data_IF_717296652138
#
_entry.id   IF_717296652138
#
_cell.length_a   1.000
_cell.length_b   1.000
_cell.length_c   1.000
_cell.angle_alpha   90.00
_cell.angle_beta   90.00
_cell.angle_gamma   90.00
#
_symmetry.space_group_name_H-M   'P 1'
#
loop_
_entity.id
_entity.type
_entity.pdbx_description
1 polymer ?
#
# COMPACT_ATOMS: atom_id res chain seq x y z
N UNK A 1 8.71 -15.35 -14.75
CA UNK A 1 8.06 -14.19 -13.14
C UNK A 1 6.83 -13.27 -13.60
N UNK A 2 5.75 -13.88 -12.93
CA UNK A 2 4.36 -12.91 -12.44
C UNK A 2 5.27 -11.22 -13.02
N UNK A 3 4.28 -10.49 -13.83
CA UNK A 3 4.69 -9.21 -14.61
C UNK A 3 5.03 -8.25 -13.29
N UNK A 4 4.27 -8.59 -12.19
CA UNK A 4 4.43 -7.75 -11.42
C UNK A 4 5.78 -7.52 -10.59
N UNK A 5 6.15 -8.72 -10.27
CA UNK A 5 7.65 -9.14 -9.85
C UNK A 5 8.36 -8.15 -11.10
N UNK A 6 8.42 -8.86 -11.94
CA UNK A 6 9.47 -8.41 -12.91
C UNK A 6 9.54 -6.95 -12.65
N UNK A 7 8.58 -5.80 -13.57
CA UNK A 7 8.31 -4.93 -13.07
C UNK A 7 9.32 -3.82 -11.51
N UNK A 8 8.55 -4.70 -10.65
CA UNK A 8 9.21 -4.22 -9.10
C UNK A 8 10.81 -4.15 -9.40
N UNK A 9 11.02 -5.61 -9.95
CA UNK A 9 13.14 -5.46 -9.58
C UNK A 9 13.25 -4.96 -10.20
N UNK A 10 13.05 -4.37 -11.77
CA UNK A 10 13.53 -3.69 -12.49
C UNK A 10 13.56 -2.04 -12.06
N UNK A 11 11.98 -1.83 -11.55
CA UNK A 11 12.41 -0.21 -10.97
C UNK A 11 12.85 -0.31 -9.58
N UNK A 12 13.38 -1.47 -8.61
CA UNK A 12 14.01 -1.38 -7.60
C UNK A 12 15.43 -1.27 -7.77
N UNK A 13 16.15 -2.00 -9.52
CA UNK A 13 17.74 -2.24 -9.92
C UNK A 13 17.94 -0.48 -10.91
N UNK A 14 16.88 0.10 -10.97
CA UNK A 14 16.96 1.79 -11.47
C UNK A 14 16.87 2.35 -10.57
N UNK A 15 16.42 2.50 -9.53
CA UNK A 15 16.03 3.24 -8.48
C UNK A 15 16.78 3.34 -7.26
N UNK A 16 17.42 2.10 -7.04
CA UNK A 16 17.93 1.74 -5.72
C UNK A 16 17.12 2.01 -4.56
N UNK A 17 15.60 2.27 -4.18
CA UNK A 17 14.69 2.50 -3.77
C UNK A 17 13.91 1.17 -3.20
N UNK A 18 13.55 1.04 -1.84
CA UNK A 18 13.29 0.21 -1.58
C UNK A 18 11.34 -0.15 -1.74
N UNK A 19 11.13 -1.09 -2.21
CA UNK A 19 9.99 -1.96 -2.33
C UNK A 19 8.59 -1.45 -0.97
N UNK A 20 7.65 -0.91 -0.62
CA UNK A 20 7.18 -1.31 0.14
C UNK A 20 6.50 -2.28 0.07
N UNK A 21 6.37 -3.10 1.39
CA UNK A 21 5.67 -4.15 1.11
C UNK A 21 4.60 -4.14 2.75
N UNK A 22 3.41 -4.91 2.05
CA UNK A 22 2.18 -4.63 3.41
C UNK A 22 3.23 -5.40 4.74
N UNK A 23 3.03 -4.49 6.24
CA UNK A 23 3.41 -5.15 7.36
C UNK A 23 2.78 -6.09 8.29
N UNK A 24 2.81 -6.76 9.18
CA UNK A 24 1.88 -7.23 10.09
C UNK A 24 0.59 -7.11 9.98
N UNK A 25 0.12 -6.71 9.34
CA UNK A 25 -1.66 -6.00 9.59
C UNK A 25 -2.39 -6.97 9.27
N UNK A 26 -3.68 -7.88 9.49
CA UNK A 26 -4.43 -8.44 9.23
C UNK A 26 -6.10 -8.02 9.49
N UNK A 27 -6.73 -7.75 8.86
CA UNK A 27 -8.38 -7.49 9.12
C UNK A 27 -9.03 -8.71 9.62
N UNK A 28 -10.21 -8.65 10.28
CA UNK A 28 -10.62 -9.54 10.66
C UNK A 28 -11.15 -11.01 9.59
N UNK A 29 -10.67 -10.50 8.48
CA UNK A 29 -11.02 -12.10 6.84
C UNK A 29 -9.40 -12.27 6.30
N UNK A 30 -8.37 -11.99 7.25
CA UNK A 30 -6.94 -12.00 7.62
C UNK A 30 -6.22 -11.61 6.17
N UNK A 31 -7.12 -10.53 5.55
CA UNK A 31 -6.79 -9.45 4.44
C UNK A 31 -5.79 -8.50 4.81
N UNK A 32 -5.19 -7.75 4.21
CA UNK A 32 -4.06 -7.12 4.14
C UNK A 32 -4.38 -5.70 4.13
N UNK A 33 -5.79 -5.18 3.92
CA UNK A 33 -6.38 -4.43 4.23
C UNK A 33 -7.89 -4.29 4.27
N UNK A 34 -8.23 -2.75 4.57
CA UNK A 34 -9.74 -2.89 5.30
C UNK A 34 -10.93 -1.85 3.88
N UNK A 35 -11.85 -2.15 3.86
CA UNK A 35 -12.52 -1.26 3.21
C UNK A 35 -13.35 -0.17 4.34
N UNK A 36 -12.72 1.24 3.33
CA UNK A 36 -13.10 2.37 4.53
C UNK A 36 -13.50 3.63 3.20
N UNK A 37 -13.84 4.86 3.49
CA UNK A 37 -14.11 5.86 3.18
C UNK A 37 -12.77 7.01 3.06
N UNK A 38 -12.28 8.28 2.30
CA UNK A 38 -11.74 8.94 2.81
C UNK A 38 -12.38 10.10 1.87
N UNK A 39 -13.06 10.96 3.00
CA UNK A 39 -13.97 12.05 2.30
C UNK A 39 -15.53 11.24 1.74
N UNK A 40 -15.24 11.55 0.59
CA UNK A 40 -16.54 11.12 -0.13
C UNK A 40 -16.18 10.27 -1.17
N UNK A 41 -15.15 9.15 -1.41
CA UNK A 41 -14.42 8.61 -2.07
C UNK A 41 -14.89 7.32 -0.83
N UNK A 42 -15.46 5.99 -1.99
CA UNK A 42 -15.17 4.68 -1.22
C UNK A 42 -13.57 4.40 -1.49
N UNK A 43 -13.14 3.50 -0.90
CA UNK A 43 -11.78 2.91 -1.53
C UNK A 43 -11.31 1.60 -0.33
N UNK A 44 -9.67 1.68 -0.31
CA UNK A 44 -9.77 0.57 0.47
C UNK A 44 -8.02 1.12 1.18
N UNK A 45 -8.33 1.04 2.37
CA UNK A 45 -6.85 1.79 3.07
C UNK A 45 -6.01 0.26 3.47
N UNK A 46 -4.82 0.29 3.35
CA UNK A 46 -4.22 -0.26 3.25
C UNK A 46 -2.96 0.17 4.44
N UNK A 47 -3.14 -0.39 5.55
CA UNK A 47 -2.22 -0.45 6.84
C UNK A 47 -0.71 -0.92 6.68
N UNK A 48 0.33 -0.35 6.65
CA UNK A 48 1.90 -0.69 6.10
C UNK A 48 2.40 -0.39 7.58
N UNK A 49 3.71 -0.53 7.18
CA UNK A 49 4.74 -0.47 8.93
C UNK A 49 4.49 1.28 9.32
N UNK A 50 5.10 2.15 8.36
CA UNK A 50 5.29 3.17 8.28
C UNK A 50 4.07 4.39 8.26
N UNK A 51 3.20 4.02 8.16
CA UNK A 51 1.85 4.82 7.53
C UNK A 51 0.72 4.21 6.83
N UNK A 52 -0.55 5.00 5.92
CA UNK A 52 -1.46 4.21 5.66
C UNK A 52 -1.19 4.57 4.02
N UNK A 53 -2.12 3.88 3.16
CA UNK A 53 -1.77 4.31 1.98
C UNK A 53 -3.71 3.67 1.43
N UNK A 54 -4.13 4.59 0.87
CA UNK A 54 -5.32 4.89 0.20
C UNK A 54 -5.27 5.01 -1.08
N UNK A 55 -6.47 3.90 -1.47
CA UNK A 55 -6.84 3.66 -2.98
C UNK A 55 -8.35 3.31 -3.18
N UNK A 56 -8.90 4.06 -4.72
CA UNK A 56 -8.01 4.27 -5.66
C UNK A 56 -8.25 5.83 -5.88
N UNK A 57 -8.39 6.80 -5.46
CA UNK A 57 -8.85 7.93 -5.76
C UNK A 57 -9.29 9.28 -4.37
N UNK A 58 -8.31 10.37 -3.85
CA UNK A 58 -6.87 10.23 -4.46
C UNK A 58 -5.95 9.21 -4.04
N UNK A 59 -5.26 8.53 -4.28
CA UNK A 59 -4.05 7.74 -4.13
C UNK A 59 -3.18 8.84 -2.91
N UNK A 60 -3.49 8.55 -1.68
CA UNK A 60 -2.85 8.91 -0.50
C UNK A 60 -2.15 8.13 0.43
N UNK A 61 -1.09 8.76 0.50
CA UNK A 61 -0.14 7.82 1.69
C UNK A 61 0.01 8.95 2.96
N UNK A 62 -0.33 8.64 3.93
CA UNK A 62 -0.37 8.73 5.27
C UNK A 62 0.71 8.81 6.16
N UNK A 63 1.68 9.45 6.76
CA UNK A 63 2.90 8.67 7.33
C UNK A 63 2.69 8.33 8.91
N UNK A 64 3.35 7.59 9.42
CA UNK A 64 2.74 8.08 11.18
C UNK A 64 3.83 9.21 11.53
N UNK A 65 4.82 9.39 11.34
CA UNK A 65 5.41 10.73 11.71
C UNK A 65 4.85 11.60 11.83
N UNK A 66 3.69 12.04 10.72
CA UNK A 66 3.30 13.23 10.83
C UNK A 66 2.33 13.63 12.41
#
# INVERSE_FOLDING_TARGET
GLIADVFTQTLRGLSGAKVTRPGKFRSAQDGLAVKSSLKAEDGILYPLEKGFFFLPKPPTLILHDE
#
